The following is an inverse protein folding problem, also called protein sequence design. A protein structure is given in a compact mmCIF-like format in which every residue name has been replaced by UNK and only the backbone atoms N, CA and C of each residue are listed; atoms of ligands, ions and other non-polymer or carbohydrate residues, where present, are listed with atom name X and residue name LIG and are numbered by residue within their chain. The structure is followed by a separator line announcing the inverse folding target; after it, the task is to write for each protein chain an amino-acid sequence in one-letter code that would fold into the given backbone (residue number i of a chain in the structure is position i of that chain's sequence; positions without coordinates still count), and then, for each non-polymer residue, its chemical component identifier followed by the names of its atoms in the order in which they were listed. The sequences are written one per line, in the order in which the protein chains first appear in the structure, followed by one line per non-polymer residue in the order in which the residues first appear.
data_IF_364897680492
#
_entry.id   IF_364897680492
#
_cell.length_a   1.000
_cell.length_b   1.000
_cell.length_c   1.000
_cell.angle_alpha   90.00
_cell.angle_beta   90.00
_cell.angle_gamma   90.00
#
_symmetry.space_group_name_H-M   'P 1'
#
loop_
_entity.id
_entity.type
_entity.pdbx_description
1 polymer ?
#
# COMPACT_ATOMS: atom_id res chain seq x y z
N UNK A 1 -6.55 -40.73 17.83
CA UNK A 1 -5.54 -39.16 18.36
C UNK A 1 -4.74 -39.36 19.31
N UNK A 2 -3.21 -39.38 19.13
CA UNK A 2 -2.23 -39.16 20.25
C UNK A 2 -2.06 -38.20 20.92
N UNK A 3 -2.21 -38.24 22.26
CA UNK A 3 -2.43 -37.05 23.26
C UNK A 3 -0.96 -37.32 23.94
N UNK A 4 -0.22 -36.32 24.67
CA UNK A 4 1.01 -36.22 25.67
C UNK A 4 0.41 -36.10 27.37
N UNK A 5 1.00 -37.92 27.23
CA UNK A 5 0.78 -38.36 29.01
C UNK A 5 2.30 -37.54 29.77
N UNK A 6 3.43 -37.23 29.04
CA UNK A 6 4.45 -36.58 30.16
C UNK A 6 4.44 -35.41 30.69
N UNK A 7 4.84 -34.99 31.93
CA UNK A 7 5.31 -33.70 32.39
C UNK A 7 5.92 -32.93 31.16
N UNK A 8 6.92 -33.17 30.62
CA UNK A 8 7.58 -32.57 29.91
C UNK A 8 6.21 -31.75 28.98
N UNK A 9 6.42 -30.42 28.56
CA UNK A 9 5.73 -29.63 27.77
C UNK A 9 6.52 -29.63 26.67
N UNK A 10 5.86 -30.05 25.10
CA UNK A 10 6.51 -29.48 24.02
C UNK A 10 5.53 -29.06 23.14
N UNK A 11 6.62 -27.62 22.38
CA UNK A 11 5.52 -26.93 21.69
C UNK A 11 6.03 -26.97 20.61
N UNK A 12 5.97 -26.63 19.55
CA UNK A 12 6.81 -26.63 18.01
C UNK A 12 7.04 -28.30 17.17
N UNK A 13 7.50 -28.18 16.27
CA UNK A 13 7.80 -29.64 15.61
C UNK A 13 9.24 -30.22 15.82
N UNK A 14 9.28 -31.34 15.73
CA UNK A 14 10.37 -32.29 15.72
C UNK A 14 10.37 -33.65 14.94
N UNK A 15 11.10 -33.38 13.90
CA UNK A 15 11.10 -34.14 12.25
C UNK A 15 9.52 -33.90 12.26
N UNK A 16 8.77 -35.26 11.83
CA UNK A 16 7.34 -35.15 11.54
C UNK A 16 6.43 -35.43 12.31
N UNK A 17 6.74 -34.84 13.74
CA UNK A 17 5.68 -34.27 14.84
C UNK A 17 5.76 -33.55 15.27
N UNK A 18 4.18 -32.92 14.94
CA UNK A 18 4.24 -31.34 15.32
C UNK A 18 3.73 -31.33 16.76
N UNK A 19 3.99 -30.46 18.09
CA UNK A 19 3.41 -30.73 19.31
C UNK A 19 2.39 -29.33 19.41
N UNK A 20 1.57 -29.16 19.58
CA UNK A 20 0.69 -28.06 20.08
C UNK A 20 -0.23 -28.31 20.87
N UNK A 21 -0.97 -27.33 21.62
CA UNK A 21 -1.83 -27.20 22.54
C UNK A 21 -3.17 -26.82 21.79
N UNK A 22 -4.30 -27.60 22.42
CA UNK A 22 -5.73 -27.35 21.95
C UNK A 22 -6.34 -27.25 23.27
N UNK A 23 -7.21 -26.15 23.67
CA UNK A 23 -7.52 -25.95 24.50
C UNK A 23 -6.53 -26.02 25.93
N UNK A 24 -6.72 -26.69 26.91
CA UNK A 24 -5.65 -27.45 28.11
C UNK A 24 -5.31 -28.54 27.71
N UNK A 25 -4.76 -29.29 26.59
CA UNK A 25 -3.97 -30.63 26.17
C UNK A 25 -3.62 -30.23 25.51
N UNK A 26 -1.81 -30.98 25.33
CA UNK A 26 -0.69 -31.35 24.63
C UNK A 26 -1.22 -32.37 23.66
N UNK A 27 -1.13 -31.83 22.48
CA UNK A 27 -1.42 -32.92 21.50
C UNK A 27 -0.31 -32.61 20.71
N UNK A 28 -0.12 -34.47 19.82
CA UNK A 28 1.10 -34.09 18.92
C UNK A 28 -0.24 -35.09 17.66
N UNK A 29 0.50 -33.99 16.21
CA UNK A 29 0.32 -34.77 15.36
C UNK A 29 0.99 -35.17 14.26
N UNK A 30 1.07 -35.94 13.52
CA UNK A 30 2.14 -35.99 11.70
C UNK A 30 1.79 -34.64 11.64
N UNK A 31 3.30 -34.61 10.57
CA UNK A 31 2.99 -32.67 10.08
C UNK A 31 2.09 -33.35 8.59
N UNK A 32 0.70 -32.89 8.98
CA UNK A 32 -0.10 -32.60 8.06
C UNK A 32 -0.10 -31.79 6.44
N UNK A 33 -0.10 -31.82 5.47
CA UNK A 33 -0.17 -31.46 4.41
C UNK A 33 -0.22 -32.31 2.65
N UNK A 34 -0.05 -31.44 1.65
CA UNK A 34 -0.18 -32.22 0.52
C UNK A 34 1.63 -32.35 0.44
N UNK A 35 2.40 -33.58 0.22
CA UNK A 35 3.63 -33.46 -0.28
C UNK A 35 4.00 -32.12 -1.41
N UNK A 36 5.40 -31.87 -1.39
CA UNK A 36 5.67 -30.86 -2.14
C UNK A 36 5.98 -31.15 -3.29
N UNK A 37 6.31 -32.56 -3.82
CA UNK A 37 6.25 -32.90 -4.96
C UNK A 37 5.13 -32.80 -5.84
N UNK A 38 4.28 -33.73 -4.91
CA UNK A 38 2.65 -33.99 -5.23
C UNK A 38 2.11 -32.51 -5.40
N UNK A 39 2.35 -31.63 -4.73
CA UNK A 39 1.35 -30.21 -4.96
C UNK A 39 2.41 -29.35 -6.44
N UNK A 40 3.46 -30.02 -7.06
CA UNK A 40 3.99 -29.37 -7.98
C UNK A 40 3.58 -29.77 -8.88
N UNK A 41 3.35 -31.66 -8.62
CA UNK A 41 3.20 -32.43 -9.98
C UNK A 41 1.80 -32.86 -10.20
N UNK A 42 1.00 -32.57 -8.68
CA UNK A 42 -0.55 -33.57 -9.21
C UNK A 42 -1.72 -32.67 -9.80
N UNK A 43 -2.28 -32.85 -11.24
CA UNK A 43 -3.21 -32.24 -11.59
C UNK A 43 -4.40 -31.43 -10.75
N UNK A 44 -4.74 -32.29 -9.94
CA UNK A 44 -5.68 -31.86 -9.06
C UNK A 44 -5.35 -30.45 -8.54
N UNK A 45 -4.06 -30.17 -8.01
CA UNK A 45 -3.53 -28.86 -7.26
C UNK A 45 -3.25 -27.87 -8.48
N UNK A 46 -3.50 -27.74 -9.65
CA UNK A 46 -3.44 -26.70 -10.99
C UNK A 46 -3.73 -25.58 -10.59
N UNK A 47 -5.29 -25.37 -10.21
CA UNK A 47 -5.50 -24.18 -10.22
C UNK A 47 -5.12 -23.46 -8.89
N UNK A 48 -4.66 -24.44 -8.05
CA UNK A 48 -4.28 -23.92 -6.99
C UNK A 48 -2.75 -23.30 -6.69
N UNK A 49 -2.13 -24.26 -7.91
CA UNK A 49 -0.57 -23.35 -8.21
C UNK A 49 -0.81 -21.91 -9.31
N UNK A 50 -1.92 -22.07 -9.82
CA UNK A 50 -2.21 -20.66 -10.61
C UNK A 50 -2.15 -19.38 -9.76
N UNK A 51 -3.49 -19.53 -9.31
CA UNK A 51 -3.79 -18.93 -8.11
C UNK A 51 -2.41 -18.32 -7.01
N UNK A 52 -1.28 -19.12 -6.65
CA UNK A 52 -0.08 -19.36 -5.79
C UNK A 52 0.93 -18.75 -6.57
N UNK A 53 0.95 -18.49 -8.08
CA UNK A 53 1.97 -17.79 -8.73
C UNK A 53 1.36 -15.89 -9.05
N UNK A 54 -0.32 -16.05 -9.08
CA UNK A 54 -0.56 -15.21 -9.14
C UNK A 54 -0.60 -13.67 -8.15
N UNK A 55 -0.78 -14.85 -7.06
CA UNK A 55 -0.49 -14.24 -5.75
C UNK A 55 1.02 -13.79 -5.11
N UNK A 56 1.64 -14.72 -5.49
CA UNK A 56 2.95 -14.68 -5.44
C UNK A 56 3.82 -12.80 -6.10
N UNK A 57 2.90 -12.82 -7.54
CA UNK A 57 3.44 -11.48 -8.40
C UNK A 57 2.87 -10.34 -7.65
N UNK A 58 1.22 -10.22 -7.51
CA UNK A 58 1.06 -9.64 -6.22
C UNK A 58 1.45 -9.21 -5.02
N UNK A 59 2.32 -9.56 -4.37
CA UNK A 59 3.10 -9.49 -3.11
C UNK A 59 4.77 -9.38 -3.39
N UNK A 60 4.96 -9.41 -4.49
CA UNK A 60 6.08 -8.95 -4.94
C UNK A 60 6.18 -7.69 -5.68
N UNK A 61 5.21 -7.58 -6.64
CA UNK A 61 4.60 -5.80 -6.61
C UNK A 61 4.65 -4.96 -5.42
N UNK A 62 3.58 -5.46 -4.73
CA UNK A 62 3.22 -4.79 -3.24
C UNK A 62 4.56 -4.59 -2.22
N UNK A 63 5.48 -5.25 -2.30
CA UNK A 63 6.95 -5.08 -1.79
C UNK A 63 7.58 -3.89 -2.74
N UNK A 64 7.78 -3.93 -3.78
CA UNK A 64 7.81 -2.81 -4.66
C UNK A 64 7.63 -1.40 -4.18
N UNK A 65 5.99 -1.36 -4.62
CA UNK A 65 5.63 -0.19 -3.77
C UNK A 65 6.12 0.38 -2.73
N UNK A 66 6.07 -0.33 -1.59
CA UNK A 66 6.58 -0.18 -0.44
C UNK A 66 8.01 -0.02 -0.15
N UNK A 67 8.85 -0.35 -1.32
CA UNK A 67 10.34 0.32 -0.99
C UNK A 67 10.01 1.59 -1.95
N UNK A 68 9.44 1.88 -2.53
CA UNK A 68 9.30 3.17 -3.56
C UNK A 68 8.52 4.33 -2.42
N UNK A 69 8.05 3.70 -1.65
CA UNK A 69 7.24 4.81 -0.39
C UNK A 69 7.81 4.56 0.82
N UNK A 70 9.02 3.96 1.20
CA UNK A 70 9.71 3.73 2.18
C UNK A 70 9.87 5.05 3.55
N UNK A 71 9.77 6.05 3.10
CA UNK A 71 10.20 7.69 3.23
C UNK A 71 8.56 8.07 3.90
N UNK A 72 7.99 7.86 3.21
CA UNK A 72 6.61 8.56 2.97
C UNK A 72 5.27 7.66 3.94
N UNK A 73 5.46 6.02 3.90
CA UNK A 73 4.80 5.25 4.35
C UNK A 73 4.59 5.82 6.49
N UNK A 74 5.76 5.74 6.59
CA UNK A 74 5.67 6.06 8.13
C UNK A 74 4.88 6.75 8.79
N UNK A 75 4.09 8.07 8.39
CA UNK A 75 3.39 8.78 8.50
C UNK A 75 1.73 8.48 8.36
N UNK A 76 1.65 7.26 7.57
CA UNK A 76 0.70 6.61 6.94
C UNK A 76 0.01 5.70 7.30
N UNK A 77 0.92 4.89 7.83
CA UNK A 77 1.00 3.52 7.82
C UNK A 77 -0.24 2.88 8.83
N UNK A 78 -1.02 1.55 8.22
CA UNK A 78 -1.67 1.15 9.22
C UNK A 78 -1.58 -0.34 9.21
N UNK A 79 -1.83 -0.80 10.40
CA UNK A 79 -1.55 -2.27 10.81
C UNK A 79 -2.07 -3.49 9.25
N UNK A 80 -3.10 -3.24 8.61
CA UNK A 80 -3.83 -3.99 7.85
C UNK A 80 -3.51 -3.35 6.53
N UNK A 81 -2.79 -2.40 5.97
CA UNK A 81 -2.09 -1.50 4.99
C UNK A 81 -1.32 -2.85 4.17
N UNK A 82 -0.81 -3.45 4.05
CA UNK A 82 -0.07 -5.06 3.78
C UNK A 82 -0.91 -5.83 2.88
N UNK A 83 -2.04 -6.34 3.75
CA UNK A 83 -2.96 -6.83 3.40
C UNK A 83 -4.29 -6.36 2.33
N UNK A 84 -4.51 -5.38 2.60
CA UNK A 84 -5.30 -4.69 1.53
C UNK A 84 -4.70 -4.22 0.45
N UNK A 85 -3.59 -4.12 0.72
CA UNK A 85 -2.40 -3.41 -0.89
C UNK A 85 -2.54 -4.49 -1.75
N UNK A 86 -2.03 -6.32 -1.09
CA UNK A 86 -2.08 -7.20 -1.50
C UNK A 86 -3.77 -7.95 -2.24
N UNK A 87 -4.31 -7.26 -1.83
CA UNK A 87 -5.66 -7.98 -2.33
C UNK A 87 -5.95 -6.67 -3.38
N UNK A 88 -6.06 -5.93 -3.80
CA UNK A 88 -5.87 -4.97 -4.76
C UNK A 88 -5.10 -5.00 -5.72
N UNK A 89 -3.47 -5.16 -5.50
CA UNK A 89 -2.71 -6.09 -6.34
C UNK A 89 -3.43 -7.35 -7.29
N UNK A 90 -4.08 -7.79 -6.62
CA UNK A 90 -4.73 -9.57 -6.90
C UNK A 90 -5.72 -9.07 -8.08
N UNK A 91 -6.64 -7.71 -7.42
CA UNK A 91 -7.03 -7.43 -8.14
C UNK A 91 -7.26 -6.61 -9.67
N UNK A 92 -5.83 -5.65 -9.85
CA UNK A 92 -5.55 -5.53 -11.15
C UNK A 92 -4.78 -6.69 -11.78
N UNK A 93 -4.28 -7.83 -11.04
CA UNK A 93 -3.71 -8.81 -12.20
C UNK A 93 -4.18 -9.75 -12.66
N UNK A 94 -5.78 -9.15 -12.18
CA UNK A 94 -7.24 -10.47 -12.49
C UNK A 94 -7.50 -9.28 -13.36
N UNK A 95 -7.33 -8.02 -13.95
CA UNK A 95 -7.63 -7.18 -14.79
C UNK A 95 -6.77 -7.66 -16.11
N UNK A 96 -5.54 -8.38 -15.89
CA UNK A 96 -4.61 -8.88 -17.01
C UNK A 96 -5.60 -9.79 -18.12
N UNK A 97 -5.94 -9.00 -19.53
CA UNK A 97 -6.50 -9.28 -20.33
C UNK A 97 -6.03 -10.22 -21.52
N UNK A 98 -4.22 -10.28 -21.45
CA UNK A 98 -3.30 -10.58 -22.05
C UNK A 98 -2.91 -11.76 -21.89
N UNK A 99 -2.67 -12.25 -20.52
CA UNK A 99 -2.40 -13.45 -20.28
C UNK A 99 -3.18 -14.08 -19.63
N UNK A 100 -3.75 -15.82 -19.82
CA UNK A 100 -3.82 -16.75 -19.16
C UNK A 100 -3.50 -16.80 -17.81
N UNK A 101 -5.06 -17.46 -17.07
CA UNK A 101 -4.93 -17.59 -16.08
C UNK A 101 -3.66 -18.43 -14.86
N UNK A 102 -3.40 -17.76 -13.67
CA UNK A 102 -1.86 -18.55 -13.51
C UNK A 102 -0.77 -17.55 -14.21
N UNK A 103 -0.55 -17.07 -15.20
CA UNK A 103 0.46 -16.77 -16.06
C UNK A 103 0.01 -15.06 -16.02
N UNK A 104 -1.31 -14.26 -15.85
CA UNK A 104 -1.68 -13.26 -15.41
C UNK A 104 -0.29 -12.27 -14.52
N UNK A 105 0.06 -10.90 -15.08
CA UNK A 105 0.73 -9.77 -14.57
C UNK A 105 0.10 -8.69 -13.90
N UNK A 106 0.63 -7.81 -13.51
CA UNK A 106 0.17 -6.32 -13.93
C UNK A 106 0.54 -6.47 -15.09
N UNK A 107 -0.43 -5.07 -15.30
CA UNK A 107 -0.41 -4.74 -16.71
C UNK A 107 -0.70 -3.19 -16.65
N UNK A 108 -0.19 -2.27 -17.59
CA UNK A 108 -0.35 -0.23 -17.46
C UNK A 108 -1.69 -0.65 -17.57
N UNK A 109 -2.28 -1.53 -18.55
CA UNK A 109 -3.91 -0.69 -18.61
C UNK A 109 -4.48 -1.52 -17.16
N UNK A 110 -3.96 -2.15 -16.82
CA UNK A 110 -4.80 -2.35 -15.36
C UNK A 110 -5.08 -2.06 -13.92
N UNK A 111 -3.36 -0.87 -14.52
CA UNK A 111 -2.74 -0.28 -13.03
C UNK A 111 -3.97 0.77 -12.53
N UNK A 112 -4.88 1.94 -13.36
CA UNK A 112 -5.90 2.62 -13.05
C UNK A 112 -6.84 2.07 -12.32
N UNK A 113 -7.38 0.35 -11.82
CA UNK A 113 -8.13 0.33 -11.00
C UNK A 113 -7.27 0.19 -9.47
N UNK A 114 -6.04 0.87 -9.29
CA UNK A 114 -5.46 1.06 -8.39
C UNK A 114 -5.65 2.60 -8.08
N UNK A 115 -6.62 3.20 -8.44
CA UNK A 115 -7.38 4.61 -7.94
C UNK A 115 -8.59 4.28 -6.99
N UNK A 116 -8.42 5.44 -5.71
CA UNK A 116 -8.95 5.06 -4.88
C UNK A 116 -8.56 4.47 -3.60
N UNK A 117 -7.53 3.74 -3.82
CA UNK A 117 -7.02 2.76 -2.93
C UNK A 117 -5.62 3.55 -2.08
N UNK A 118 -6.64 3.46 -0.44
CA UNK A 118 -6.05 3.90 0.60
C UNK A 118 -5.39 3.55 1.37
N UNK A 119 -3.66 3.98 1.72
CA UNK A 119 -2.59 3.43 2.23
C UNK A 119 -2.97 3.34 3.80
N UNK A 120 -3.67 4.20 4.10
CA UNK A 120 -4.35 4.33 6.04
C UNK A 120 -5.86 3.71 5.81
N UNK A 121 -6.23 2.69 6.44
CA UNK A 121 -7.48 2.36 6.54
C UNK A 121 -8.52 3.15 7.53
N UNK A 122 -7.99 3.90 8.21
CA UNK A 122 -8.58 5.27 9.19
C UNK A 122 -9.09 6.33 8.36
N UNK A 123 -8.58 6.52 7.44
CA UNK A 123 -8.26 7.40 6.73
C UNK A 123 -8.49 7.99 4.93
N UNK A 124 -9.49 7.93 4.28
CA UNK A 124 -9.33 8.41 2.56
C UNK A 124 -8.86 9.66 2.58
N UNK A 125 -8.52 9.61 1.01
CA UNK A 125 -8.20 11.10 0.98
C UNK A 125 -9.81 11.99 1.14
N UNK A 126 -10.67 11.49 0.25
CA UNK A 126 -12.07 12.02 0.13
C UNK A 126 -12.62 12.59 1.29
N UNK A 127 -12.35 12.10 2.64
CA UNK A 127 -13.07 11.68 3.75
C UNK A 127 -12.10 13.18 4.90
N UNK A 128 -10.92 13.65 4.15
CA UNK A 128 -9.92 14.80 4.86
C UNK A 128 -9.75 16.06 3.79
N UNK A 129 -10.26 15.78 2.57
CA UNK A 129 -9.28 16.81 1.63
C UNK A 129 -10.93 17.12 0.67
N UNK A 130 -11.53 18.13 0.80
CA UNK A 130 -12.54 18.02 -0.10
C UNK A 130 -12.65 19.65 -1.33
N UNK A 131 -11.00 20.26 -1.50
CA UNK A 131 -11.26 21.31 -2.53
C UNK A 131 -10.27 20.47 -3.41
N UNK A 132 -10.01 21.36 -4.57
CA UNK A 132 -9.53 20.36 -6.18
C UNK A 132 -8.02 20.51 -5.79
N UNK A 133 -7.87 19.42 -6.30
CA UNK A 133 -6.60 18.81 -6.59
C UNK A 133 -6.02 18.69 -8.26
N UNK A 134 -5.72 19.88 -8.59
CA UNK A 134 -5.07 19.66 -10.26
C UNK A 134 -3.57 19.11 -10.22
N UNK A 135 -3.92 18.09 -11.36
CA UNK A 135 -2.32 17.31 -11.61
C UNK A 135 -1.90 17.19 -12.87
N UNK A 136 -0.77 17.62 -13.25
CA UNK A 136 -0.85 17.30 -14.89
C UNK A 136 0.81 16.12 -14.43
N UNK A 137 0.99 15.64 -15.86
CA UNK A 137 1.76 14.68 -16.29
C UNK A 137 2.41 15.24 -17.63
N UNK A 138 3.86 15.32 -17.67
CA UNK A 138 4.24 15.51 -19.36
C UNK A 138 5.36 14.37 -19.37
N UNK A 139 4.95 13.38 -20.10
CA UNK A 139 5.74 11.96 -20.43
C UNK A 139 7.25 12.85 -21.11
N UNK A 140 6.96 13.73 -21.75
CA UNK A 140 8.47 14.00 -22.66
C UNK A 140 9.50 14.58 -22.35
N UNK A 141 8.96 15.51 -21.17
CA UNK A 141 9.63 16.04 -20.01
C UNK A 141 9.93 15.21 -18.79
N UNK A 142 9.04 14.42 -18.50
CA UNK A 142 9.26 13.61 -17.32
C UNK A 142 8.30 14.70 -15.86
N UNK A 143 8.17 15.53 -16.08
CA UNK A 143 7.95 16.11 -15.34
C UNK A 143 6.31 16.33 -14.59
N UNK A 144 5.97 16.19 -13.52
CA UNK A 144 5.03 16.19 -12.84
C UNK A 144 4.34 16.70 -11.96
N UNK A 145 3.44 17.74 -12.30
CA UNK A 145 3.06 18.72 -11.79
C UNK A 145 1.71 18.22 -10.58
N UNK A 146 1.83 19.37 -9.36
CA UNK A 146 0.66 18.92 -8.14
C UNK A 146 0.26 20.40 -7.56
N UNK A 147 -0.83 20.35 -7.77
CA UNK A 147 -1.51 21.72 -7.03
C UNK A 147 -2.41 21.48 -5.98
N UNK A 148 -2.73 22.33 -5.13
CA UNK A 148 -3.45 22.30 -3.51
C UNK A 148 -3.89 23.93 -3.99
N UNK A 149 -4.87 24.21 -4.24
CA UNK A 149 -5.32 25.57 -4.38
C UNK A 149 -5.76 26.29 -3.31
N UNK A 150 -5.40 27.83 -2.87
CA UNK A 150 -6.06 28.35 -2.09
C UNK A 150 -6.83 28.13 -1.49
N UNK A 151 -7.26 28.03 0.00
CA UNK A 151 -8.20 27.68 0.91
C UNK A 151 -8.27 28.15 2.04
N UNK A 152 -9.40 28.65 2.55
CA UNK A 152 -9.58 28.49 4.29
C UNK A 152 -9.73 27.00 4.72
N UNK A 153 -8.93 26.69 5.23
CA UNK A 153 -8.91 25.89 6.05
C UNK A 153 -10.00 24.94 6.40
N UNK A 154 -10.75 25.52 7.25
CA UNK A 154 -12.29 24.83 7.91
C UNK A 154 -13.14 24.28 6.76
N UNK A 155 -13.19 24.75 5.60
CA UNK A 155 -13.69 24.63 4.62
C UNK A 155 -13.74 23.30 4.01
N UNK A 156 -11.93 22.86 3.64
CA UNK A 156 -11.36 22.10 2.48
C UNK A 156 -10.88 20.76 3.58
N UNK A 157 -10.55 20.97 4.86
CA UNK A 157 -9.92 19.90 5.41
C UNK A 157 -10.86 19.86 6.89
N UNK A 158 -10.91 18.52 6.62
CA UNK A 158 -11.57 17.48 7.88
C UNK A 158 -10.13 17.32 8.98
N UNK A 159 -9.34 18.73 10.11
CA UNK A 159 -8.57 17.56 10.15
C UNK A 159 -9.05 17.18 11.98
N UNK A 160 -8.20 16.16 12.52
CA UNK A 160 -8.11 15.69 13.81
C UNK A 160 -8.59 16.21 14.98
N UNK A 161 -9.34 16.46 16.16
CA UNK A 161 -9.52 16.67 17.32
C UNK A 161 -8.16 17.97 18.22
N UNK A 162 -7.36 17.55 17.37
CA UNK A 162 -6.03 17.48 18.17
C UNK A 162 -5.06 18.45 17.52
N UNK A 163 -5.28 18.54 15.84
CA UNK A 163 -4.18 18.79 14.83
C UNK A 163 -4.18 20.05 14.73
N UNK A 164 -2.79 20.85 15.32
CA UNK A 164 -2.65 21.92 14.75
C UNK A 164 -2.12 22.20 13.72
N UNK A 165 -1.40 21.42 13.16
CA UNK A 165 -0.18 21.68 12.00
C UNK A 165 -1.03 20.28 10.36
N UNK A 166 -0.56 20.86 9.41
CA UNK A 166 -1.01 19.90 8.14
C UNK A 166 0.13 20.42 7.51
N UNK A 167 0.20 19.06 6.70
CA UNK A 167 1.50 18.73 5.61
C UNK A 167 0.81 18.12 4.36
N UNK A 168 0.87 18.39 3.32
CA UNK A 168 0.96 18.36 1.90
C UNK A 168 1.93 17.46 1.68
N UNK A 169 1.64 16.49 1.05
CA UNK A 169 2.56 15.40 0.47
C UNK A 169 2.37 14.88 -0.93
N UNK A 170 3.34 14.91 -1.64
CA UNK A 170 2.75 14.42 -3.49
C UNK A 170 3.73 13.35 -3.40
N UNK A 171 3.22 12.27 -3.55
CA UNK A 171 4.23 10.92 -4.46
C UNK A 171 4.39 9.95 -5.75
N UNK A 172 4.91 9.99 -6.45
CA UNK A 172 5.00 9.68 -7.63
C UNK A 172 5.77 8.42 -7.91
N UNK A 173 5.27 7.35 -8.30
CA UNK A 173 5.42 5.86 -8.36
C UNK A 173 5.84 5.51 -10.03
N UNK A 174 6.82 5.60 -11.04
CA UNK A 174 6.83 4.85 -12.19
C UNK A 174 6.90 3.09 -12.48
N UNK A 175 6.14 2.77 -12.42
CA UNK A 175 6.09 1.26 -12.51
C UNK A 175 6.45 0.44 -13.64
N UNK A 176 7.66 -0.49 -13.21
CA UNK A 176 8.13 -1.02 -14.78
C UNK A 176 7.53 -2.65 -14.57
N UNK A 177 6.36 -3.06 -15.13
CA UNK A 177 5.54 -4.46 -15.14
C UNK A 177 6.84 -5.15 -15.37
N UNK A 178 6.88 -5.26 -16.44
CA UNK A 178 8.10 -6.40 -16.77
C UNK A 178 9.45 -6.70 -16.13
N UNK A 179 10.25 -5.56 -15.48
CA UNK A 179 11.33 -5.61 -14.13
C UNK A 179 10.81 -6.12 -13.11
N UNK A 180 9.11 -5.89 -13.21
CA UNK A 180 8.42 -5.91 -11.71
C UNK A 180 9.35 -4.72 -10.33
N UNK A 181 9.84 -3.93 -11.01
CA UNK A 181 10.20 -2.57 -9.99
C UNK A 181 9.46 -1.60 -9.74
N UNK A 182 9.94 -0.82 -9.13
CA UNK A 182 8.79 0.03 -8.56
C UNK A 182 10.11 1.91 -8.47
N UNK A 183 9.79 2.65 -8.87
CA UNK A 183 11.32 3.74 -8.76
C UNK A 183 10.01 5.01 -7.88
N UNK A 184 10.45 5.61 -6.57
CA UNK A 184 9.25 6.50 -5.89
C UNK A 184 10.19 7.83 -5.67
N UNK A 185 9.40 8.78 -6.15
CA UNK A 185 9.60 10.38 -5.85
C UNK A 185 8.78 10.60 -5.37
N UNK A 186 9.25 12.04 -4.21
CA UNK A 186 7.93 12.60 -3.75
C UNK A 186 8.97 13.92 -2.99
N UNK A 187 7.64 14.99 -2.88
CA UNK A 187 7.81 15.95 -1.65
C UNK A 187 7.10 16.16 -1.21
N UNK A 188 7.33 16.90 -0.30
CA UNK A 188 5.84 17.47 0.84
C UNK A 188 6.21 19.20 1.07
N UNK A 189 5.56 19.73 1.27
CA UNK A 189 5.27 21.10 1.84
C UNK A 189 5.86 20.97 3.36
N UNK A 190 6.28 22.42 3.79
CA UNK A 190 6.13 22.61 5.49
C UNK A 190 5.36 22.16 6.22
N UNK A 191 5.35 21.98 7.55
CA UNK A 191 4.31 22.21 8.39
C UNK A 191 3.11 22.90 8.45
N UNK A 192 2.52 23.49 7.73
CA UNK A 192 1.24 24.54 7.50
C UNK A 192 0.14 24.78 8.94
N UNK A 193 -0.30 25.53 9.48
CA UNK A 193 -1.42 25.76 10.50
C UNK A 193 -2.82 25.27 9.75
N UNK A 194 -3.77 24.22 10.48
CA UNK A 194 -5.00 23.77 10.45
C UNK A 194 -6.01 24.65 10.61
N UNK A 195 -5.65 25.82 11.38
CA UNK A 195 -6.79 27.05 11.39
C UNK A 195 -6.25 28.26 10.34
N UNK A 196 -7.02 28.76 9.87
CA UNK A 196 -6.90 29.86 9.23
C UNK A 196 -7.06 30.15 7.88
N UNK A 197 -6.11 30.61 6.40
CA UNK A 197 -5.96 30.41 5.20
C UNK A 197 -4.60 29.70 5.23
N UNK A 198 -4.90 28.41 3.92
CA UNK A 198 -3.91 28.34 3.76
C UNK A 198 -3.20 28.62 2.51
N UNK A 199 -2.19 29.02 1.86
CA UNK A 199 -1.91 29.26 0.91
C UNK A 199 -2.03 28.29 -0.30
N UNK A 200 -1.64 28.38 -1.51
CA UNK A 200 -2.19 26.98 -2.69
C UNK A 200 -0.48 26.61 -2.20
N UNK A 201 -0.49 25.58 -2.67
CA UNK A 201 0.72 24.56 -2.79
C UNK A 201 0.98 23.95 -3.57
N UNK A 202 2.05 24.45 -4.46
CA UNK A 202 2.58 23.98 -5.72
C UNK A 202 3.70 22.78 -5.49
N UNK A 203 3.54 21.37 -6.31
CA UNK A 203 4.46 20.55 -6.35
C UNK A 203 5.02 20.28 -7.82
N UNK A 204 6.58 20.12 -7.85
CA UNK A 204 6.81 19.89 -9.28
C UNK A 204 7.53 18.66 -8.73
N UNK A 205 7.41 17.24 -9.77
CA UNK A 205 8.18 15.81 -9.55
C UNK A 205 9.11 15.56 -10.44
N UNK A 206 10.36 15.54 -10.32
CA UNK A 206 11.20 15.10 -11.87
C UNK A 206 10.54 13.36 -11.83
N UNK A 207 10.40 12.69 -12.86
CA UNK A 207 9.96 11.28 -12.69
C UNK A 207 11.49 10.92 -13.68
N UNK A 208 11.90 10.14 -12.72
CA UNK A 208 13.48 9.04 -13.66
C UNK A 208 13.27 8.34 -15.09
N UNK A 209 11.84 7.83 -15.21
CA UNK A 209 11.81 6.97 -16.02
C UNK A 209 9.97 7.23 -16.62
N UNK A 210 9.81 8.60 -17.16
CA UNK A 210 8.73 9.16 -17.99
C UNK A 210 8.30 8.42 -18.82
N UNK A 211 8.39 7.50 -19.65
CA UNK A 211 7.67 6.30 -20.26
C UNK A 211 7.00 4.95 -19.47
N UNK A 212 7.45 5.02 -18.16
CA UNK A 212 6.97 3.95 -17.63
C UNK A 212 5.28 4.77 -16.91
N UNK A 213 4.16 3.71 -16.77
CA UNK A 213 3.05 4.00 -16.16
C UNK A 213 3.47 4.08 -14.83
N UNK A 214 3.38 5.67 -14.72
CA UNK A 214 2.88 6.68 -13.06
C UNK A 214 2.05 6.43 -13.07
N UNK A 215 2.28 6.21 -11.11
CA UNK A 215 1.25 5.72 -9.72
C UNK A 215 1.26 7.54 -9.74
N UNK A 216 0.40 8.27 -9.33
CA UNK A 216 0.61 9.25 -8.46
C UNK A 216 -0.61 9.17 -7.05
N UNK A 217 0.03 9.78 -5.95
CA UNK A 217 -0.41 9.93 -4.68
C UNK A 217 -0.49 11.40 -3.90
N UNK A 218 -1.76 11.21 -3.58
CA UNK A 218 -1.88 12.63 -2.50
C UNK A 218 -1.49 12.37 -0.92
N UNK A 219 -1.43 12.79 -0.10
CA UNK A 219 -1.56 12.63 1.41
C UNK A 219 -1.26 14.02 2.02
N UNK A 220 -2.08 14.01 3.28
CA UNK A 220 -2.22 14.33 4.44
C UNK A 220 -1.80 13.91 5.51
N UNK A 221 -0.84 14.34 6.53
CA UNK A 221 -0.02 14.37 7.70
C UNK A 221 -0.59 15.52 8.79
N UNK A 222 -1.29 15.18 9.58
CA UNK A 222 -1.63 15.55 10.55
C UNK A 222 -1.07 16.24 11.76
N UNK A 223 -0.22 17.20 12.44
CA UNK A 223 0.49 17.74 13.66
C UNK A 223 -0.30 18.19 14.59
N UNK A 224 0.25 17.86 15.68
CA UNK A 224 -0.04 18.28 17.09
C UNK A 224 1.41 19.41 17.65
N UNK A 225 1.37 20.35 18.19
CA UNK A 225 2.45 21.09 18.75
C UNK A 225 2.28 20.70 20.24
N UNK A 226 3.51 20.36 20.81
CA UNK A 226 3.81 19.76 22.06
C UNK A 226 5.63 20.52 22.23
N UNK A 227 5.46 21.74 23.21
CA UNK A 227 6.51 21.97 23.70
C UNK A 227 7.06 22.81 22.28
N UNK A 228 6.58 23.16 21.48
CA UNK A 228 6.96 23.99 20.23
C UNK A 228 7.52 22.96 19.12
N UNK A 229 7.21 21.72 19.46
CA UNK A 229 7.57 20.36 18.56
C UNK A 229 6.32 20.10 17.75
N UNK A 230 6.55 19.73 16.66
CA UNK A 230 5.33 19.03 15.30
C UNK A 230 5.81 17.73 15.86
N UNK A 231 4.56 17.28 16.22
CA UNK A 231 4.63 15.70 16.53
C UNK A 231 3.01 15.39 15.74
N UNK A 232 3.29 14.17 14.76
CA UNK A 232 2.67 13.33 14.01
C UNK A 232 1.60 13.11 14.55
N UNK A 233 0.48 13.36 14.13
CA UNK A 233 -0.49 12.30 14.93
C UNK A 233 -1.12 10.76 14.47
N UNK A 234 -0.30 10.08 15.53
CA UNK A 234 -0.36 8.69 15.08
C UNK A 234 -1.98 7.92 15.46
N UNK A 235 -2.87 8.65 15.31
CA UNK A 235 -4.43 8.14 15.45
C UNK A 235 -5.11 7.26 14.33
N UNK A 236 -5.19 6.49 14.11
CA UNK A 236 -5.92 5.62 12.95
C UNK A 236 -6.57 6.14 12.05
N UNK A 237 -7.81 7.51 11.99
CA UNK A 237 -8.22 8.50 11.87
C UNK A 237 -7.83 9.85 11.09
N UNK A 238 -6.52 9.86 11.45
CA UNK A 238 -6.01 11.49 10.57
C UNK A 238 -5.51 11.30 9.53
N UNK A 239 -4.22 11.40 9.12
CA UNK A 239 -3.44 11.04 7.90
C UNK A 239 -4.15 10.34 6.80
N UNK A 240 -4.28 10.83 5.27
CA UNK A 240 -4.35 10.40 4.40
C UNK A 240 -3.33 10.17 3.74
N UNK A 241 -3.55 8.83 2.77
CA UNK A 241 -2.50 8.75 2.09
C UNK A 241 -2.98 8.02 0.65
N UNK A 242 -3.39 8.59 -0.36
CA UNK A 242 -4.40 7.54 -1.66
C UNK A 242 -3.71 7.86 -2.83
N UNK A 243 -3.97 6.90 -3.74
CA UNK A 243 -4.02 6.86 -4.93
C UNK A 243 -4.91 7.57 -5.96
N UNK A 244 -4.42 8.73 -6.25
CA UNK A 244 -5.38 9.77 -6.88
C UNK A 244 -5.80 10.06 -8.33
N UNK A 245 -4.47 9.62 -9.22
CA UNK A 245 -4.27 9.21 -10.31
C UNK A 245 -3.60 8.19 -10.93
N UNK A 246 -3.13 7.92 -12.24
CA UNK A 246 -2.36 7.08 -12.68
C UNK A 246 -2.26 7.35 -14.21
N UNK A 247 -0.84 7.74 -14.73
CA UNK A 247 -0.99 8.05 -15.85
C UNK A 247 -0.32 6.57 -16.67
N UNK A 248 -0.62 5.91 -18.05
CA UNK A 248 -0.50 4.83 -18.24
C UNK A 248 0.07 5.45 -19.79
N UNK A 249 1.40 5.41 -19.79
CA UNK A 249 2.14 6.19 -21.44
C UNK A 249 1.20 5.81 -22.16
N UNK A 250 0.97 6.72 -23.16
CA UNK A 250 0.20 6.54 -24.74
C UNK A 250 1.72 6.46 -25.33
#
# INVERSE_FOLDING_TARGET
MAYQKSEIKLEGQIGDLVFYKQSNTYRARTKGGVDAKRFATDPKFERSRENSREFGRASAMSKQIRLALHEVLPLFHEGTMQTRLNSRLRQIILGDAINGRGDRGVQPESLPLFIGFSFNGGAAWKDVYYAPFEREFNAVTGKLTASFAEHWAPAVLSPPKKASGVRFTVAAIAVDTEAGMCYGVHEHSPVLHTAGHLPQQFFELDIEYPQLPVILLAGLAFFTEKGGYQIPIEQPLGNALDVVDVFVGT
#
